data_IF_632618230249
#
_entry.id   IF_632618230249
#
_cell.length_a   1.000
_cell.length_b   1.000
_cell.length_c   1.000
_cell.angle_alpha   90.00
_cell.angle_beta   90.00
_cell.angle_gamma   90.00
#
_symmetry.space_group_name_H-M   'P 1'
#
loop_
_entity.id
_entity.type
_entity.pdbx_description
1 polymer ?
#
# COMPACT_ATOMS: atom_id res chain seq x y z
N UNK A 1 -3.95 9.43 13.99
CA UNK A 1 -2.46 8.28 14.34
C UNK A 1 -2.93 6.95 14.04
N UNK A 2 -1.99 7.07 13.19
CA UNK A 2 -1.77 5.56 12.17
C UNK A 2 -2.07 4.24 13.21
N UNK A 3 -2.95 3.45 13.42
CA UNK A 3 -2.95 2.17 13.73
C UNK A 3 -1.65 1.16 14.22
N UNK A 4 -1.05 0.80 15.20
CA UNK A 4 -0.19 -0.17 15.40
C UNK A 4 -0.47 -1.25 14.70
N UNK A 5 -0.43 -1.60 13.21
CA UNK A 5 -1.18 -2.78 12.15
C UNK A 5 0.09 -2.78 11.02
N UNK A 6 1.11 -1.97 10.98
CA UNK A 6 1.98 -2.64 10.14
C UNK A 6 2.36 -4.15 10.21
N UNK A 7 1.78 -5.25 9.83
CA UNK A 7 1.99 -6.75 9.17
C UNK A 7 3.59 -6.71 8.56
N UNK A 8 4.72 -6.73 8.91
CA UNK A 8 5.74 -6.33 8.83
C UNK A 8 5.93 -7.85 8.30
N UNK A 9 6.72 -8.20 6.40
CA UNK A 9 7.14 -9.23 5.91
C UNK A 9 8.81 -8.91 6.06
N UNK A 10 8.75 -9.82 6.04
CA UNK A 10 10.68 -10.18 6.09
C UNK A 10 10.94 -10.71 4.49
N UNK A 11 11.79 -9.81 4.38
CA UNK A 11 12.15 -11.04 2.68
C UNK A 11 12.95 -12.11 3.04
N UNK A 12 12.82 -13.29 2.38
CA UNK A 12 13.39 -14.47 2.68
C UNK A 12 14.84 -14.45 2.03
N UNK A 13 15.65 -15.34 2.97
CA UNK A 13 16.77 -15.78 1.72
C UNK A 13 16.53 -16.31 0.25
N UNK A 14 17.28 -15.94 -0.66
CA UNK A 14 17.15 -16.61 -2.17
C UNK A 14 17.13 -17.86 -1.79
N UNK A 15 16.69 -18.92 -2.07
CA UNK A 15 16.76 -20.70 -1.81
C UNK A 15 15.72 -20.75 -1.66
N UNK A 16 15.37 -22.14 -1.53
CA UNK A 16 13.83 -22.95 -1.31
C UNK A 16 12.76 -22.44 -1.98
N UNK A 17 13.47 -22.16 -3.22
CA UNK A 17 11.91 -21.85 -3.91
C UNK A 17 11.59 -20.51 -4.16
N UNK A 18 12.32 -19.59 -3.51
CA UNK A 18 12.03 -17.72 -3.29
C UNK A 18 12.98 -17.30 -4.38
N UNK A 19 12.31 -16.28 -5.03
CA UNK A 19 13.17 -15.45 -5.82
C UNK A 19 13.86 -14.33 -5.38
N UNK A 20 15.09 -13.47 -5.52
CA UNK A 20 14.54 -12.22 -5.22
C UNK A 20 14.21 -11.04 -5.28
N UNK A 21 13.96 -10.47 -3.93
CA UNK A 21 12.37 -9.25 -4.00
C UNK A 21 12.88 -8.13 -4.75
N UNK A 22 12.15 -7.72 -5.99
CA UNK A 22 12.73 -6.86 -6.84
C UNK A 22 11.57 -6.20 -6.70
N UNK A 23 11.64 -4.25 -6.26
CA UNK A 23 10.36 -3.73 -6.15
C UNK A 23 11.04 -2.46 -6.86
N UNK A 24 10.14 -1.92 -7.88
CA UNK A 24 10.58 -0.51 -8.81
C UNK A 24 11.92 -0.48 -9.14
N UNK A 25 12.29 -2.20 -9.90
CA UNK A 25 13.78 -1.99 -10.18
C UNK A 25 14.64 -2.45 -9.29
N UNK A 26 14.61 -2.53 -8.02
CA UNK A 26 15.96 -2.40 -6.76
C UNK A 26 15.45 -3.94 -6.35
N UNK A 27 16.80 -4.18 -6.02
CA UNK A 27 16.70 -5.34 -5.07
C UNK A 27 16.45 -4.95 -3.80
N UNK A 28 15.79 -5.51 -2.88
CA UNK A 28 15.47 -5.90 -1.53
C UNK A 28 15.90 -6.54 -0.89
N UNK A 29 16.97 -6.49 0.29
CA UNK A 29 18.21 -7.66 0.68
C UNK A 29 17.15 -8.60 1.90
N UNK A 30 17.69 -9.69 0.92
CA UNK A 30 17.30 -10.62 2.44
C UNK A 30 17.06 -9.89 4.45
N UNK A 31 16.51 -10.39 5.24
CA UNK A 31 16.31 -10.21 6.19
C UNK A 31 15.33 -8.25 6.71
N UNK A 32 14.99 -7.94 5.60
CA UNK A 32 15.00 -6.79 5.49
C UNK A 32 13.54 -6.65 5.80
N UNK A 33 12.72 -5.60 6.60
CA UNK A 33 11.55 -5.76 7.29
C UNK A 33 10.88 -4.64 6.20
N UNK A 34 9.60 -5.38 5.80
CA UNK A 34 8.79 -4.49 4.57
C UNK A 34 7.23 -4.65 5.28
N UNK A 35 6.98 -3.20 4.68
CA UNK A 35 5.36 -2.64 5.61
C UNK A 35 5.21 -1.65 4.42
N UNK A 36 3.96 -1.64 4.66
CA UNK A 36 2.94 -0.61 3.83
C UNK A 36 2.30 0.38 4.99
N UNK A 37 2.28 1.61 4.12
CA UNK A 37 1.82 2.50 4.57
C UNK A 37 0.38 3.14 4.22
N UNK A 38 -0.36 2.41 5.26
CA UNK A 38 -2.45 3.33 4.95
C UNK A 38 -2.08 4.36 4.68
N UNK A 39 -1.16 5.24 5.63
CA UNK A 39 -1.63 6.73 5.38
C UNK A 39 -1.21 7.36 4.02
N UNK A 40 0.20 6.85 3.62
CA UNK A 40 0.42 7.11 2.27
C UNK A 40 -0.10 6.37 1.22
N UNK A 41 -0.49 5.45 1.08
CA UNK A 41 -1.90 5.09 0.07
C UNK A 41 -3.09 6.09 0.17
N UNK A 42 -3.60 6.50 1.26
CA UNK A 42 -5.20 7.03 1.87
C UNK A 42 -4.76 8.89 1.21
N UNK A 43 -3.65 8.81 0.95
CA UNK A 43 -3.53 10.58 0.65
C UNK A 43 -2.44 10.85 -0.67
N UNK A 44 -2.65 9.92 -1.37
CA UNK A 44 -1.74 9.64 -2.67
C UNK A 44 -2.80 10.20 -3.49
N UNK A 45 -2.45 11.67 -3.85
CA UNK A 45 -3.07 12.39 -4.95
C UNK A 45 -3.43 11.58 -6.43
N UNK A 46 -2.29 10.99 -6.73
CA UNK A 46 -2.40 10.10 -7.80
C UNK A 46 -3.61 9.12 -8.11
N UNK A 47 -3.98 9.28 -6.52
CA UNK A 47 -5.32 7.88 -6.11
C UNK A 47 -6.39 8.69 -6.17
N UNK A 48 -6.20 9.37 -5.30
CA UNK A 48 -7.61 9.96 -4.66
C UNK A 48 -8.00 11.59 -5.09
N UNK A 49 -7.25 11.85 -5.89
CA UNK A 49 -7.17 13.23 -6.91
C UNK A 49 -6.58 14.41 -5.91
N UNK A 50 -6.69 15.53 -5.95
CA UNK A 50 -6.27 16.77 -5.27
C UNK A 50 -6.62 16.95 -3.93
N UNK A 51 -7.86 16.32 -3.95
CA UNK A 51 -9.11 16.10 -2.47
C UNK A 51 -8.24 15.28 -1.62
N UNK A 52 -7.43 14.14 -1.54
CA UNK A 52 -7.15 13.12 -1.19
C UNK A 52 -7.21 13.07 0.26
N UNK A 53 -6.86 14.82 1.06
CA UNK A 53 -7.01 15.55 1.98
C UNK A 53 -8.21 15.12 2.83
N UNK A 54 -9.49 15.74 1.63
CA UNK A 54 -11.29 15.41 1.75
C UNK A 54 -11.82 14.81 2.30
N UNK A 55 -12.51 15.04 3.52
CA UNK A 55 -13.85 13.76 3.64
C UNK A 55 -14.97 13.97 2.85
N UNK A 56 -14.87 13.26 1.77
CA UNK A 56 -15.64 13.19 0.04
C UNK A 56 -16.31 11.69 0.27
N UNK A 57 -17.38 11.38 1.17
CA UNK A 57 -18.10 10.16 1.12
C UNK A 57 -18.53 9.97 -0.10
N UNK A 58 -19.34 10.66 -0.76
CA UNK A 58 -19.73 10.69 -2.06
C UNK A 58 -18.58 10.12 -3.61
N UNK A 59 -17.78 10.38 -3.09
CA UNK A 59 -16.50 9.65 -3.92
C UNK A 59 -16.95 7.83 -4.44
N UNK A 60 -17.34 7.25 -2.96
CA UNK A 60 -17.97 5.78 -3.27
C UNK A 60 -19.10 5.52 -3.97
N UNK A 61 -20.14 6.31 -4.45
CA UNK A 61 -21.55 6.74 -4.96
C UNK A 61 -21.30 6.81 -6.76
N UNK A 62 -20.10 7.18 -7.33
CA UNK A 62 -19.40 6.82 -8.37
C UNK A 62 -19.24 5.37 -9.24
N UNK A 63 -19.11 5.78 -10.27
CA UNK A 63 -18.45 4.89 -11.25
C UNK A 63 -16.86 4.17 -10.73
N UNK A 64 -16.72 5.67 -10.51
CA UNK A 64 -15.00 5.07 -9.93
C UNK A 64 -14.59 4.75 -8.43
N UNK A 65 -16.15 4.29 -7.44
CA UNK A 65 -15.99 3.92 -6.20
C UNK A 65 -15.51 2.46 -6.55
N UNK A 66 -15.76 2.00 -7.32
CA UNK A 66 -15.11 0.56 -7.84
C UNK A 66 -13.46 0.38 -8.05
N UNK A 67 -13.05 1.46 -8.53
CA UNK A 67 -11.63 1.69 -8.71
C UNK A 67 -10.81 2.04 -7.95
N UNK A 68 -11.47 2.72 -6.34
CA UNK A 68 -10.37 3.40 -5.68
C UNK A 68 -10.64 2.07 -4.20
N UNK A 69 -11.50 1.06 -4.52
CA UNK A 69 -11.74 0.18 -3.93
C UNK A 69 -10.52 -0.72 -3.51
N UNK A 70 -9.72 -1.08 -4.22
CA UNK A 70 -8.62 -1.85 -4.48
C UNK A 70 -7.35 -1.11 -3.36
N UNK A 71 -7.31 0.29 -3.30
CA UNK A 71 -6.44 1.37 -2.62
C UNK A 71 -6.90 1.50 -1.35
N UNK A 72 -8.36 0.85 -0.55
CA UNK A 72 -8.63 1.23 0.33
C UNK A 72 -7.90 0.35 1.61
N UNK A 73 -6.53 0.27 1.82
CA UNK A 73 -6.22 -0.69 2.80
C UNK A 73 -5.93 -0.26 3.96
N UNK A 74 -7.32 -0.31 4.60
CA UNK A 74 -7.23 -0.28 6.21
C UNK A 74 -6.97 -1.05 7.18
N UNK A 75 -7.07 -2.17 6.67
CA UNK A 75 -7.42 -3.46 7.40
C UNK A 75 -6.19 -5.01 6.73
#
# INVERSE_FOLDING_TARGET
MAVPGRLPRIVPEPGMGAEALVVDGKHIPPGACVSISAYSVHFDESIWGADARSFIPERWLTDDGKHLEKYLVTF
#
